data_IF_967921178458
#
_entry.id   IF_967921178458
#
_cell.length_a   1.000
_cell.length_b   1.000
_cell.length_c   1.000
_cell.angle_alpha   90.00
_cell.angle_beta   90.00
_cell.angle_gamma   90.00
#
_symmetry.space_group_name_H-M   'P 1'
#
loop_
_entity.id
_entity.type
_entity.pdbx_description
1 polymer ?
#
# COMPACT_ATOMS: atom_id res chain seq x y z
N UNK A 1 -16.05 -12.28 8.62
CA UNK A 1 -16.35 -11.24 7.17
C UNK A 1 -15.32 -12.20 6.81
N UNK A 2 -15.36 -13.00 5.41
CA UNK A 2 -14.57 -13.76 4.23
C UNK A 2 -13.50 -12.56 3.97
N UNK A 3 -12.12 -12.48 4.48
CA UNK A 3 -11.33 -11.77 3.56
C UNK A 3 -10.66 -12.67 2.34
N UNK A 4 -11.25 -12.40 1.47
CA UNK A 4 -11.06 -12.75 0.29
C UNK A 4 -9.39 -12.37 -0.15
N UNK A 5 -8.63 -13.62 -0.51
CA UNK A 5 -7.59 -13.59 -0.67
C UNK A 5 -7.01 -12.73 -2.08
N UNK A 6 -5.81 -12.34 -1.41
CA UNK A 6 -5.29 -11.71 -2.87
C UNK A 6 -5.05 -12.01 -3.77
N UNK A 7 -5.37 -11.51 -4.98
CA UNK A 7 -5.23 -12.01 -5.89
C UNK A 7 -3.92 -11.49 -6.78
N UNK A 8 -3.11 -12.14 -7.57
CA UNK A 8 -1.92 -12.00 -8.19
C UNK A 8 -2.34 -11.67 -9.92
N UNK A 9 -1.76 -10.27 -10.10
CA UNK A 9 -2.12 -9.64 -11.11
C UNK A 9 -1.17 -9.32 -12.00
N UNK A 10 -0.65 -9.46 -13.70
CA UNK A 10 0.66 -8.91 -13.85
C UNK A 10 0.67 -7.16 -13.70
N UNK A 11 1.70 -6.74 -13.69
CA UNK A 11 2.13 -5.67 -13.21
C UNK A 11 1.13 -4.46 -13.98
N UNK A 12 1.00 -4.72 -15.61
CA UNK A 12 0.44 -3.68 -16.52
C UNK A 12 -1.03 -3.71 -15.30
N UNK A 13 -1.88 -5.28 -15.33
CA UNK A 13 -3.28 -5.25 -15.07
C UNK A 13 -3.28 -4.44 -13.58
N UNK A 14 -2.37 -4.43 -12.94
CA UNK A 14 -2.19 -4.22 -11.47
C UNK A 14 -2.21 -2.67 -11.93
N UNK A 15 -1.64 -1.97 -12.45
CA UNK A 15 -1.43 -0.16 -12.25
C UNK A 15 -2.81 -0.25 -12.99
N UNK A 16 -3.66 -0.69 -13.81
CA UNK A 16 -4.82 -0.14 -14.55
C UNK A 16 -6.22 -0.26 -13.58
N UNK A 17 -5.26 -1.39 -12.81
CA UNK A 17 -6.88 -2.12 -11.60
C UNK A 17 -6.52 -1.04 -10.67
N UNK A 18 -5.53 0.11 -10.62
CA UNK A 18 -5.36 0.67 -8.96
C UNK A 18 -5.88 2.15 -9.78
N UNK A 19 -5.19 2.29 -10.80
CA UNK A 19 -5.89 3.47 -11.60
C UNK A 19 -7.48 3.67 -11.97
N UNK A 20 -8.45 2.55 -12.31
CA UNK A 20 -9.51 2.33 -12.17
C UNK A 20 -10.37 2.22 -10.76
N UNK A 21 -9.53 2.09 -9.61
CA UNK A 21 -10.36 2.08 -8.21
C UNK A 21 -9.95 3.02 -7.32
N UNK A 22 -8.57 3.94 -7.34
CA UNK A 22 -8.34 4.76 -6.66
C UNK A 22 -8.24 6.20 -7.32
N UNK A 23 -9.41 6.78 -8.13
CA UNK A 23 -9.55 7.76 -8.71
C UNK A 23 -9.63 8.66 -8.45
N UNK A 24 -9.73 9.49 -7.26
CA UNK A 24 -9.25 10.00 -5.69
C UNK A 24 -7.85 11.06 -6.42
N UNK A 25 -6.94 9.70 -6.29
CA UNK A 25 -5.34 10.20 -6.54
C UNK A 25 -4.83 8.91 -8.02
N UNK A 26 -4.92 9.16 -8.96
CA UNK A 26 -4.69 8.76 -9.70
C UNK A 26 -3.25 7.70 -9.67
N UNK A 27 -3.10 6.59 -9.75
CA UNK A 27 -1.28 5.67 -9.77
C UNK A 27 -0.65 6.14 -11.24
N UNK A 28 0.73 6.66 -11.43
CA UNK A 28 0.97 6.72 -12.34
C UNK A 28 2.32 5.57 -12.91
N UNK A 29 2.78 5.09 -11.95
CA UNK A 29 3.08 3.70 -11.45
C UNK A 29 3.19 3.40 -10.34
N UNK A 30 3.52 1.46 -10.40
CA UNK A 30 3.31 0.55 -9.07
C UNK A 30 4.43 0.96 -8.80
N UNK A 31 5.61 1.65 -8.69
CA UNK A 31 6.59 2.48 -7.66
C UNK A 31 6.34 3.88 -7.13
N UNK A 32 4.90 4.16 -7.35
CA UNK A 32 4.41 5.31 -6.31
C UNK A 32 4.11 5.27 -4.77
N UNK A 33 4.47 6.60 -4.15
CA UNK A 33 4.43 6.05 -2.76
C UNK A 33 3.10 6.19 -2.61
N UNK A 34 2.33 5.53 -1.54
CA UNK A 34 1.18 6.44 -0.12
C UNK A 34 1.51 6.38 1.10
N UNK A 35 1.04 6.98 1.74
CA UNK A 35 1.21 6.91 3.44
C UNK A 35 -0.35 6.63 3.53
N UNK A 36 -0.41 5.82 4.03
CA UNK A 36 -1.59 5.39 4.59
C UNK A 36 -1.75 6.07 6.28
N UNK A 37 -2.71 6.62 5.98
CA UNK A 37 -3.08 7.37 7.59
C UNK A 37 -3.79 6.68 8.64
N UNK A 38 -3.85 5.27 8.03
CA UNK A 38 -4.45 4.10 9.22
C UNK A 38 -3.66 3.70 10.14
N UNK A 39 -2.43 3.17 9.17
CA UNK A 39 -1.24 2.23 9.88
C UNK A 39 -0.08 3.24 10.15
N UNK A 40 -0.06 4.55 9.53
CA UNK A 40 0.85 5.39 9.32
C UNK A 40 2.53 4.94 8.46
N UNK A 41 2.45 3.80 7.32
CA UNK A 41 3.53 3.64 6.90
C UNK A 41 3.45 4.00 5.45
N UNK A 42 4.26 4.14 4.65
CA UNK A 42 4.78 4.13 3.28
C UNK A 42 4.22 3.04 2.84
N UNK A 43 3.70 2.78 1.89
CA UNK A 43 2.77 1.63 0.98
C UNK A 43 3.18 2.12 -0.88
N UNK A 44 3.61 1.04 -1.54
CA UNK A 44 3.75 0.94 -2.93
C UNK A 44 2.47 0.44 -4.04
N UNK A 45 2.33 0.79 -4.76
CA UNK A 45 1.57 -0.10 -5.97
C UNK A 45 1.77 -1.25 -6.07
N UNK A 46 2.88 -1.45 -5.96
CA UNK A 46 3.18 -2.93 -6.01
C UNK A 46 3.02 -3.73 -4.32
N UNK A 47 2.90 -2.91 -4.01
CA UNK A 47 2.52 -3.79 -2.24
C UNK A 47 1.23 -3.99 -2.08
N UNK A 48 0.29 -2.84 -2.71
CA UNK A 48 -0.67 -3.06 -2.30
C UNK A 48 -1.56 -4.35 -3.01
N UNK A 49 -2.54 -4.80 -1.88
CA UNK A 49 -3.81 -5.75 -1.83
C UNK A 49 -4.75 -5.74 -2.28
N UNK A 50 -4.75 -6.29 -3.92
CA UNK A 50 -5.98 -6.38 -5.20
C UNK A 50 -6.65 -7.79 -4.36
N UNK A 51 -8.17 -7.45 -4.32
CA UNK A 51 -8.81 -8.77 -3.36
C UNK A 51 -10.04 -8.41 -3.93
N UNK A 52 -11.22 -9.42 -3.90
CA UNK A 52 -12.61 -9.50 -4.49
C UNK A 52 -12.57 -10.00 -5.86
N UNK A 53 -14.34 -10.14 -5.84
CA UNK A 53 -14.06 -11.56 -7.04
C UNK A 53 -15.53 -12.52 -5.70
N UNK A 54 -16.67 -12.87 -6.57
CA UNK A 54 -17.42 -13.56 -6.43
C UNK A 54 -16.35 -14.97 -7.13
N UNK A 55 -16.27 -15.94 -6.16
CA UNK A 55 -15.12 -16.72 -6.51
C UNK A 55 -13.66 -15.91 -7.21
N UNK A 56 -13.95 -14.90 -7.46
CA UNK A 56 -13.10 -13.98 -8.53
C UNK A 56 -14.14 -12.66 -9.23
N UNK A 57 -15.30 -12.77 -9.27
CA UNK A 57 -16.48 -11.73 -9.65
C UNK A 57 -16.89 -11.01 -8.84
N UNK A 58 -16.63 -10.45 -7.93
CA UNK A 58 -17.18 -8.88 -6.74
C UNK A 58 -16.12 -8.07 -6.89
N UNK A 59 -16.92 -6.64 -6.82
CA UNK A 59 -16.24 -5.86 -6.72
C UNK A 59 -14.69 -5.71 -6.49
N UNK A 60 -13.41 -5.70 -7.55
CA UNK A 60 -12.11 -5.54 -7.00
C UNK A 60 -12.40 -4.21 -6.21
N UNK A 61 -11.63 -5.05 -4.66
CA UNK A 61 -11.13 -3.96 -3.47
C UNK A 61 -9.87 -3.65 -3.77
N UNK A 62 -8.97 -2.56 -3.44
CA UNK A 62 -7.82 -2.52 -2.86
C UNK A 62 -7.56 -2.39 -1.50
N UNK A 63 -6.69 -2.63 -0.72
CA UNK A 63 -6.18 -3.02 0.58
C UNK A 63 -4.97 -2.78 0.64
N UNK A 64 -4.92 -2.01 1.96
CA UNK A 64 -3.22 -1.95 2.81
C UNK A 64 -2.24 -3.47 2.75
N UNK A 65 -1.03 -3.63 2.24
CA UNK A 65 -0.25 -4.51 2.51
C UNK A 65 0.06 -5.25 3.87
N UNK A 66 -0.25 -4.29 5.17
CA UNK A 66 0.38 -4.17 6.29
C UNK A 66 -1.30 -5.03 7.10
N UNK A 67 -0.66 -5.71 7.94
CA UNK A 67 -1.35 -7.23 8.29
C UNK A 67 -2.06 -6.16 9.20
N UNK A 68 -3.84 -6.45 9.31
CA UNK A 68 -4.75 -6.20 10.03
C UNK A 68 -4.89 -4.53 10.06
N UNK A 69 -4.22 -3.87 9.10
CA UNK A 69 -4.99 -2.69 8.39
C UNK A 69 -5.94 -2.94 7.40
N UNK A 70 -6.73 -2.10 8.09
CA UNK A 70 -8.48 -2.07 7.32
C UNK A 70 -8.28 -0.60 5.92
N UNK A 71 -6.96 0.02 5.90
CA UNK A 71 -7.40 1.30 5.67
C UNK A 71 -7.45 1.06 3.80
N UNK A 72 -8.50 1.59 3.33
CA UNK A 72 -8.76 1.98 1.80
C UNK A 72 -8.10 2.91 0.69
N UNK A 73 -8.58 2.89 -0.35
CA UNK A 73 -8.04 4.35 -1.01
C UNK A 73 -7.75 5.81 -0.31
N UNK A 74 -9.07 5.75 -0.16
CA UNK A 74 -9.52 7.13 1.16
C UNK A 74 -8.49 7.35 1.99
N UNK A 75 -7.87 6.62 2.54
CA UNK A 75 -7.08 6.43 3.69
C UNK A 75 -5.35 6.57 3.24
N UNK A 76 -5.32 6.66 2.06
CA UNK A 76 -3.93 6.98 1.10
C UNK A 76 -3.39 7.82 0.56
N UNK A 77 -2.79 9.12 1.05
CA UNK A 77 -2.21 10.60 0.51
C UNK A 77 -1.00 10.15 -0.30
N UNK A 78 -0.49 11.53 -1.03
CA UNK A 78 0.55 11.63 -1.02
C UNK A 78 1.83 12.08 -0.33
N UNK A 79 2.37 11.54 0.79
CA UNK A 79 3.54 11.81 1.64
C UNK A 79 4.04 12.88 1.66
N UNK A 80 4.33 13.42 2.60
CA UNK A 80 4.52 14.70 1.95
C UNK A 80 6.32 14.81 2.53
N UNK A 81 7.27 15.59 2.08
CA UNK A 81 8.97 15.56 2.83
C UNK A 81 9.02 15.35 3.40
N UNK A 82 8.32 16.14 4.79
CA UNK A 82 8.68 15.47 6.13
C UNK A 82 8.17 14.27 6.42
N UNK A 83 7.08 13.79 5.57
CA UNK A 83 7.07 12.15 5.82
C UNK A 83 8.10 11.08 5.48
N UNK A 84 8.47 11.64 4.31
CA UNK A 84 9.27 10.77 3.65
C UNK A 84 11.09 10.81 4.43
N UNK A 85 11.57 12.51 4.99
CA UNK A 85 12.16 12.10 5.65
C UNK A 85 12.27 11.69 7.40
N UNK A 86 10.95 11.97 7.83
CA UNK A 86 10.73 11.06 9.26
C UNK A 86 11.05 9.66 8.87
N UNK A 87 10.65 9.17 7.86
CA UNK A 87 10.65 7.47 7.86
C UNK A 87 12.37 7.26 7.04
N UNK A 88 12.75 7.67 6.89
CA UNK A 88 14.19 7.48 6.37
C UNK A 88 14.81 7.33 7.88
N UNK A 89 14.74 8.38 8.35
CA UNK A 89 15.32 8.32 10.02
C UNK A 89 15.35 7.63 10.76
N UNK A 90 13.70 6.62 10.71
CA UNK A 90 13.40 5.78 11.63
C UNK A 90 14.30 4.42 11.17
N UNK A 91 14.19 4.52 9.86
CA UNK A 91 15.02 3.36 8.65
C UNK A 91 16.38 3.12 9.40
N UNK A 92 17.15 4.30 9.70
CA UNK A 92 18.56 4.63 9.35
C UNK A 92 18.71 4.34 11.13
N UNK A 93 18.21 4.52 12.00
CA UNK A 93 17.74 4.55 13.54
C UNK A 93 17.84 3.17 13.86
N UNK A 94 16.83 1.89 13.54
CA UNK A 94 16.77 0.62 13.14
C UNK A 94 17.82 -0.27 13.07
N UNK A 95 18.00 0.16 12.08
CA UNK A 95 19.59 -0.44 11.13
C UNK A 95 20.73 -0.08 12.03
N UNK A 96 21.10 1.38 12.64
CA UNK A 96 21.86 1.51 13.85
C UNK A 96 21.51 0.33 15.02
N UNK A 97 20.22 0.59 15.37
CA UNK A 97 20.18 -0.43 16.64
C UNK A 97 20.95 -1.78 16.34
N UNK A 98 20.41 -2.10 15.01
CA UNK A 98 20.53 -3.89 14.65
C UNK A 98 22.21 -3.89 14.77
N UNK A 99 23.13 -3.44 14.37
CA UNK A 99 24.31 -2.80 14.41
C UNK A 99 25.05 -3.16 15.76
N UNK A 100 24.90 -2.83 16.89
CA UNK A 100 24.91 -2.42 18.56
C UNK A 100 24.88 -4.12 18.86
N UNK A 101 26.29 -4.56 18.95
CA UNK A 101 26.31 -6.34 19.41
C UNK A 101 25.83 -5.64 21.29
N UNK A 102 25.47 -7.27 21.06
CA UNK A 102 24.52 -7.59 22.56
C UNK A 102 25.80 -7.90 23.50
#
# INVERSE_FOLDING_TARGET
MMLSSPIKLSDGDKLETLQRLDQFRPWRSLDEKRYCLVCGKIITGRQIQVAGGTRGNGPLRLSCPTERCHSIPMDWVLPTDEILENMALKVDEDRRAYLIPK
#
